data_IF_078486217169
#
_entry.id   IF_078486217169
#
_cell.length_a   1.000
_cell.length_b   1.000
_cell.length_c   1.000
_cell.angle_alpha   90.00
_cell.angle_beta   90.00
_cell.angle_gamma   90.00
#
_symmetry.space_group_name_H-M   'P 1'
#
loop_
_entity.id
_entity.type
_entity.pdbx_description
1 polymer ?
#
# COMPACT_ATOMS: atom_id res chain seq x y z
N UNK A 1 -26.12 -11.01 -1.25
CA UNK A 1 -25.44 -11.73 -0.87
C UNK A 1 -23.82 -12.27 -2.36
N UNK A 2 -23.97 -11.53 -3.53
CA UNK A 2 -22.69 -12.22 -4.33
C UNK A 2 -21.90 -10.72 -4.32
N UNK A 3 -22.18 -9.91 -3.90
CA UNK A 3 -21.27 -8.62 -3.87
C UNK A 3 -20.67 -8.19 -2.50
N UNK A 4 -21.30 -9.26 -1.35
CA UNK A 4 -20.48 -9.63 0.15
C UNK A 4 -19.70 -10.49 0.08
N UNK A 5 -19.64 -11.63 -0.71
CA UNK A 5 -18.82 -12.29 -1.19
C UNK A 5 -17.80 -11.71 -1.63
N UNK A 6 -18.36 -11.02 -2.61
CA UNK A 6 -16.83 -10.33 -3.38
C UNK A 6 -15.89 -9.78 -2.45
N UNK A 7 -16.62 -8.39 -1.91
CA UNK A 7 -15.85 -7.64 -0.95
C UNK A 7 -15.07 -8.57 0.11
N UNK A 8 -15.52 -9.86 0.59
CA UNK A 8 -14.34 -10.45 1.36
C UNK A 8 -13.60 -10.91 0.86
N UNK A 9 -13.71 -11.56 -0.86
CA UNK A 9 -12.42 -12.29 -1.13
C UNK A 9 -11.02 -10.84 -1.65
N UNK A 10 -11.73 -9.55 -2.01
CA UNK A 10 -10.99 -8.93 -1.88
C UNK A 10 -10.18 -8.68 -0.68
N UNK A 11 -10.47 -8.73 0.22
CA UNK A 11 -9.65 -8.44 1.50
C UNK A 11 -8.95 -9.50 1.92
N UNK A 12 -9.02 -10.90 1.15
CA UNK A 12 -8.26 -11.71 1.53
C UNK A 12 -6.86 -11.76 1.22
N UNK A 13 -5.90 -12.36 2.22
CA UNK A 13 -4.12 -11.91 2.15
C UNK A 13 -4.23 -11.08 1.98
N UNK A 14 -4.27 -10.20 2.45
CA UNK A 14 -4.49 -8.80 1.90
C UNK A 14 -3.13 -7.96 2.61
N UNK A 15 -3.00 -8.33 3.53
CA UNK A 15 -1.50 -8.28 4.64
C UNK A 15 -0.49 -8.85 4.02
N UNK A 16 -0.06 -10.29 3.26
CA UNK A 16 0.74 -10.69 2.69
C UNK A 16 0.97 -10.01 0.78
N UNK A 17 -0.35 -9.72 0.68
CA UNK A 17 0.13 -8.99 -0.54
C UNK A 17 0.70 -7.65 -0.49
N UNK A 18 0.48 -7.04 0.04
CA UNK A 18 0.94 -5.49 0.46
C UNK A 18 2.24 -5.70 1.11
N UNK A 19 2.93 -6.49 1.85
CA UNK A 19 4.32 -6.70 2.26
C UNK A 19 5.10 -7.17 1.05
N UNK A 20 4.68 -8.22 0.57
CA UNK A 20 5.08 -8.26 -1.13
C UNK A 20 5.47 -7.36 -1.88
N UNK A 21 4.33 -6.08 -2.04
CA UNK A 21 4.89 -4.91 -2.48
C UNK A 21 5.29 -4.11 -2.42
N UNK A 22 5.45 -4.26 -0.57
CA UNK A 22 6.28 -3.29 -0.31
C UNK A 22 7.45 -4.06 0.27
N UNK A 23 7.69 -4.93 0.16
CA UNK A 23 9.45 -5.34 0.08
C UNK A 23 9.77 -5.20 -1.07
N UNK A 24 9.27 -5.53 -2.54
CA UNK A 24 9.85 -4.75 -3.79
C UNK A 24 10.22 -3.85 -4.16
N UNK A 25 9.23 -2.84 -3.32
CA UNK A 25 9.55 -1.15 -3.35
C UNK A 25 10.76 -0.58 -2.30
N UNK A 26 10.79 -1.52 -1.52
CA UNK A 26 12.19 -1.06 -0.43
C UNK A 26 13.67 -1.74 -1.22
N UNK A 27 13.38 -2.97 -2.11
CA UNK A 27 14.23 -3.30 -2.18
C UNK A 27 15.08 -2.50 -3.44
N UNK A 28 13.96 -2.14 -4.18
CA UNK A 28 14.31 -1.03 -5.06
C UNK A 28 15.12 0.00 -4.93
N UNK A 29 15.13 1.03 -3.66
CA UNK A 29 15.33 1.79 -3.01
C UNK A 29 16.59 1.53 -2.03
N UNK A 30 16.69 -0.05 -1.72
CA UNK A 30 18.00 0.27 -1.10
C UNK A 30 19.11 -0.26 -2.56
N UNK A 31 18.48 -1.19 -3.64
CA UNK A 31 19.98 -0.88 -4.47
C UNK A 31 20.32 0.49 -5.20
N UNK A 32 19.21 1.19 -5.50
CA UNK A 32 19.56 1.83 -5.96
C UNK A 32 20.21 3.45 -4.99
N UNK A 33 20.46 3.19 -3.87
CA UNK A 33 21.04 4.30 -2.96
C UNK A 33 22.49 3.65 -2.82
N UNK A 34 22.99 2.40 -3.78
CA UNK A 34 24.19 2.60 -3.13
C UNK A 34 24.92 3.77 -4.23
N UNK A 35 26.02 4.51 -3.28
CA UNK A 35 26.80 5.36 -4.28
C UNK A 35 28.41 4.86 -4.46
N UNK A 36 29.00 3.72 -4.02
CA UNK A 36 30.25 3.20 -4.57
C UNK A 36 29.96 1.73 -5.37
N UNK A 37 30.43 1.64 -6.32
CA UNK A 37 29.97 0.13 -7.11
C UNK A 37 31.42 -0.75 -6.46
N UNK A 38 31.34 -1.48 -6.10
CA UNK A 38 31.44 -2.85 -5.28
C UNK A 38 31.12 -4.51 -5.92
N UNK A 39 31.88 -5.25 -6.49
CA UNK A 39 31.22 -5.94 -7.51
C UNK A 39 30.22 -6.86 -5.79
N UNK A 40 29.52 -7.37 -5.83
CA UNK A 40 28.59 -8.14 -5.15
C UNK A 40 27.08 -9.20 -5.50
N UNK A 41 27.26 -10.31 -4.87
CA UNK A 41 25.89 -10.89 -5.71
C UNK A 41 24.35 -10.45 -5.08
N UNK A 42 24.01 -10.34 -6.46
CA UNK A 42 22.44 -9.40 -5.91
C UNK A 42 21.17 -10.24 -5.04
N UNK A 43 21.40 -11.50 -5.18
CA UNK A 43 20.55 -12.23 -4.48
C UNK A 43 20.81 -12.22 -3.11
N UNK A 44 21.85 -12.23 -2.56
CA UNK A 44 22.56 -12.06 -1.17
C UNK A 44 22.63 -10.76 -0.72
N UNK A 45 22.60 -9.30 -1.81
CA UNK A 45 22.08 -7.71 -1.05
C UNK A 45 20.85 -8.32 -0.89
N UNK A 46 19.99 -8.94 -1.82
CA UNK A 46 18.41 -8.17 -1.48
C UNK A 46 18.20 -8.82 -0.49
N UNK A 47 18.60 -10.01 -0.06
CA UNK A 47 18.37 -11.03 1.22
C UNK A 47 18.87 -10.09 2.83
N UNK A 48 19.54 -9.55 2.36
CA UNK A 48 19.85 -8.97 3.73
C UNK A 48 19.75 -7.76 3.50
N UNK A 49 19.22 -7.11 2.69
CA UNK A 49 18.87 -6.11 2.94
C UNK A 49 17.29 -5.98 3.32
N UNK A 50 16.24 -6.98 3.01
CA UNK A 50 15.00 -7.00 3.08
C UNK A 50 14.82 -7.99 4.48
N UNK A 51 15.81 -9.09 4.99
CA UNK A 51 15.74 -9.90 6.03
C UNK A 51 16.12 -8.85 7.13
N UNK A 52 17.76 -8.87 6.97
CA UNK A 52 18.84 -8.35 8.35
C UNK A 52 18.12 -6.45 8.77
N UNK A 53 18.04 -6.28 7.68
CA UNK A 53 18.04 -4.71 7.51
C UNK A 53 16.62 -4.40 8.21
N UNK A 54 15.60 -4.83 7.46
CA UNK A 54 14.06 -4.65 7.66
C UNK A 54 12.98 -5.68 7.98
N UNK A 55 13.98 -6.74 8.35
CA UNK A 55 12.66 -8.15 9.37
C UNK A 55 11.65 -8.59 8.49
N UNK A 56 11.94 -8.44 7.03
CA UNK A 56 10.98 -9.16 6.18
C UNK A 56 11.36 -11.26 6.71
N UNK A 57 9.72 -11.57 7.00
CA UNK A 57 9.86 -12.70 7.48
C UNK A 57 9.71 -13.73 6.31
N UNK A 58 10.63 -15.07 6.29
CA UNK A 58 10.98 -15.89 5.13
C UNK A 58 10.24 -16.57 4.92
N UNK A 59 8.73 -16.56 5.13
CA UNK A 59 7.68 -17.03 4.03
C UNK A 59 6.75 -16.10 3.46
N UNK A 60 7.71 -14.68 3.16
CA UNK A 60 6.87 -13.83 2.41
C UNK A 60 8.26 -13.11 1.43
N UNK A 61 8.21 -13.72 -0.32
CA UNK A 61 9.44 -12.95 -0.71
C UNK A 61 9.24 -11.75 -1.50
N UNK A 62 10.01 -10.84 -2.01
CA UNK A 62 9.51 -9.65 -2.47
C UNK A 62 8.64 -10.37 -3.63
N UNK A 63 8.27 -8.97 -4.55
CA UNK A 63 7.04 -9.56 -5.55
C UNK A 63 8.02 -9.89 -6.69
N UNK A 64 9.24 -9.16 -7.13
CA UNK A 64 10.27 -9.27 -7.99
C UNK A 64 11.38 -9.65 -7.11
N UNK A 65 12.40 -10.22 -8.15
CA UNK A 65 13.66 -10.72 -7.28
C UNK A 65 14.49 -9.46 -8.22
N UNK A 66 15.77 -9.05 -8.14
CA UNK A 66 16.82 -8.38 -8.93
C UNK A 66 17.05 -8.84 -10.72
N UNK A 67 17.31 -10.49 -10.46
CA UNK A 67 17.35 -10.80 -11.70
C UNK A 67 16.50 -10.92 -12.78
N UNK A 68 15.11 -10.49 -12.19
CA UNK A 68 13.65 -10.33 -13.00
C UNK A 68 13.23 -9.34 -13.02
N UNK A 69 13.75 -8.14 -12.38
CA UNK A 69 13.12 -7.06 -11.83
C UNK A 69 13.15 -5.67 -12.84
N UNK A 70 12.98 -6.18 -14.37
CA UNK A 70 12.83 -5.30 -15.54
C UNK A 70 12.52 -3.83 -15.14
N UNK A 71 11.26 -3.62 -14.82
CA UNK A 71 10.83 -2.36 -14.00
C UNK A 71 11.73 -1.36 -13.49
N UNK A 72 12.61 -1.45 -12.47
CA UNK A 72 13.63 -0.95 -11.89
C UNK A 72 15.00 -0.72 -12.61
N UNK A 73 15.55 -1.66 -13.45
CA UNK A 73 16.59 -1.57 -14.38
C UNK A 73 16.24 -1.46 -15.63
N UNK A 74 14.61 -1.68 -16.35
CA UNK A 74 14.98 -1.36 -17.72
C UNK A 74 13.31 -0.35 -18.42
N UNK A 75 12.21 -0.56 -17.15
CA UNK A 75 11.12 0.08 -17.44
C UNK A 75 10.65 1.63 -16.82
N UNK A 76 11.93 2.12 -16.37
CA UNK A 76 11.85 3.28 -15.88
C UNK A 76 11.33 3.69 -14.69
N UNK A 77 11.42 2.65 -13.74
CA UNK A 77 11.08 2.78 -12.54
C UNK A 77 12.35 2.47 -11.40
N UNK A 78 13.32 3.08 -12.05
CA UNK A 78 13.97 2.75 -11.07
C UNK A 78 14.43 3.87 -9.73
N UNK A 79 14.62 3.10 -8.47
CA UNK A 79 14.09 4.56 -7.36
C UNK A 79 13.04 4.67 -7.33
N UNK A 80 11.94 4.03 -7.83
CA UNK A 80 10.87 4.79 -8.07
C UNK A 80 9.56 3.58 -7.99
N UNK A 81 9.82 2.03 -7.85
CA UNK A 81 8.56 1.44 -7.64
C UNK A 81 7.53 1.52 -6.83
N UNK A 82 7.85 2.33 -5.57
CA UNK A 82 7.40 2.98 -4.55
C UNK A 82 6.05 3.76 -4.99
N UNK A 83 5.91 4.02 -6.14
CA UNK A 83 4.84 5.40 -6.68
C UNK A 83 3.90 4.31 -7.07
N UNK A 84 3.79 2.92 -6.94
CA UNK A 84 2.53 2.09 -7.05
C UNK A 84 1.71 2.28 -5.84
N UNK A 85 2.40 2.33 -4.60
CA UNK A 85 1.68 2.45 -3.52
C UNK A 85 1.58 4.05 -3.14
N UNK A 86 2.34 4.91 -3.58
CA UNK A 86 1.85 6.23 -3.69
C UNK A 86 0.77 6.71 -4.68
N UNK A 87 0.27 6.14 -6.27
CA UNK A 87 -0.37 6.43 -6.64
C UNK A 87 -1.90 6.24 -5.56
N UNK A 88 -1.86 4.97 -5.37
CA UNK A 88 -3.47 4.26 -4.97
C UNK A 88 -3.43 4.74 -3.09
N UNK A 89 -2.49 5.51 -2.70
CA UNK A 89 -2.63 6.34 -1.27
C UNK A 89 -3.83 7.78 -1.99
N UNK A 90 -3.36 8.43 -3.44
CA UNK A 90 -3.98 9.64 -3.77
C UNK A 90 -5.31 9.35 -4.93
N UNK A 91 -5.28 7.89 -4.97
CA UNK A 91 -6.56 7.31 -5.43
C UNK A 91 -7.46 7.24 -4.76
N UNK A 92 -7.16 6.35 -3.97
CA UNK A 92 -8.22 5.86 -2.18
C UNK A 92 -8.83 7.24 -2.00
N UNK A 93 -8.39 8.53 -1.25
CA UNK A 93 -8.16 9.65 -0.98
C UNK A 93 -8.96 10.42 -1.74
N UNK A 94 -9.02 10.39 -2.91
CA UNK A 94 -9.66 10.86 -4.19
C UNK A 94 -10.75 10.82 -4.12
N UNK A 95 -10.97 9.46 -4.08
CA UNK A 95 -12.90 9.00 -3.90
C UNK A 95 -13.02 8.93 -2.93
N UNK A 96 -12.43 9.01 -1.79
CA UNK A 96 -13.15 9.68 0.02
C UNK A 96 -14.13 11.03 -0.42
N UNK A 97 -13.32 12.17 -1.20
CA UNK A 97 -14.06 12.91 -2.00
C UNK A 97 -15.92 12.57 -2.45
N UNK A 98 -16.01 11.93 -3.15
CA UNK A 98 -17.18 11.57 -3.67
C UNK A 98 -17.84 10.82 -1.99
N UNK A 99 -17.73 9.63 -1.75
CA UNK A 99 -17.93 9.40 -0.21
C UNK A 99 -18.39 10.31 0.49
N UNK A 100 -17.21 11.44 1.43
CA UNK A 100 -17.97 12.27 1.95
C UNK A 100 -19.29 13.65 1.66
N UNK A 101 -19.04 12.62 0.34
CA UNK A 101 -20.32 13.94 -0.35
C UNK A 101 -21.44 13.16 0.07
N UNK A 102 -21.72 11.77 0.37
CA UNK A 102 -22.51 10.96 0.35
C UNK A 102 -23.25 10.92 -1.20
N UNK A 103 -22.65 11.03 -2.32
CA UNK A 103 -23.08 10.78 -3.75
C UNK A 103 -22.17 10.60 -4.41
N UNK A 104 -21.84 9.60 -4.86
CA UNK A 104 -21.35 8.82 -5.23
C UNK A 104 -20.64 9.25 -6.91
N UNK A 105 -21.81 9.90 -7.48
CA UNK A 105 -21.73 9.95 -8.83
C UNK A 105 -21.99 11.85 -8.85
N UNK A 106 -21.28 12.80 -7.63
CA UNK A 106 -21.77 14.14 -7.92
C UNK A 106 -20.90 14.94 -8.69
N UNK A 107 -21.58 15.67 -9.45
CA UNK A 107 -21.26 15.83 -10.54
C UNK A 107 -20.45 17.08 -10.65
N UNK A 108 -20.50 17.55 -9.36
CA UNK A 108 -19.58 19.32 -8.75
C UNK A 108 -18.39 18.48 -8.76
N UNK A 109 -18.26 17.87 -7.66
CA UNK A 109 -16.77 16.45 -7.47
C UNK A 109 -15.96 15.86 -8.60
N UNK A 110 -17.04 15.58 -9.71
CA UNK A 110 -16.52 14.98 -11.11
C UNK A 110 -15.95 15.88 -12.04
N UNK A 111 -16.83 16.90 -12.29
CA UNK A 111 -16.17 18.42 -12.58
C UNK A 111 -14.70 19.08 -12.12
N UNK A 112 -14.50 18.98 -10.76
CA UNK A 112 -13.83 19.25 -10.19
C UNK A 112 -12.49 18.61 -10.27
N UNK A 113 -12.45 16.99 -10.11
CA UNK A 113 -11.79 16.00 -10.39
C UNK A 113 -11.22 16.08 -12.10
N UNK A 114 -12.02 16.18 -12.74
CA UNK A 114 -11.67 16.66 -14.29
C UNK A 114 -10.72 17.81 -14.68
N UNK A 115 -11.44 18.82 -14.30
CA UNK A 115 -10.83 20.23 -14.35
C UNK A 115 -9.21 20.49 -13.82
N UNK A 116 -8.84 20.10 -12.17
CA UNK A 116 -8.31 20.35 -11.78
C UNK A 116 -6.84 19.02 -11.77
N UNK A 117 -7.34 17.66 -11.95
CA UNK A 117 -6.40 16.64 -12.19
C UNK A 117 -6.48 16.65 -13.25
N UNK A 118 -7.33 15.65 -14.08
CA UNK A 118 -7.09 14.66 -15.61
C UNK A 118 -6.65 16.19 -16.23
N UNK A 119 -7.71 17.23 -17.24
CA UNK A 119 -7.33 17.93 -17.92
C UNK A 119 -5.63 18.75 -17.72
N UNK A 120 -5.24 18.76 -16.63
CA UNK A 120 -4.18 19.73 -16.25
C UNK A 120 -2.85 18.35 -16.88
N UNK A 121 -2.86 17.24 -15.97
CA UNK A 121 -1.93 16.48 -16.41
C UNK A 121 -0.62 16.66 -15.72
N UNK A 122 0.77 16.57 -16.68
CA UNK A 122 1.91 17.05 -16.45
C UNK A 122 2.36 18.53 -15.60
N UNK A 123 1.24 19.39 -16.43
CA UNK A 123 1.70 20.30 -16.09
C UNK A 123 1.70 21.73 -15.22
N UNK A 124 1.22 20.75 -13.84
CA UNK A 124 1.78 21.47 -12.89
C UNK A 124 2.52 20.49 -11.70
N UNK A 125 2.24 20.66 -10.39
CA UNK A 125 3.15 19.64 -9.51
C UNK A 125 1.82 18.56 -8.92
N UNK A 126 2.24 18.17 -9.11
CA UNK A 126 0.93 16.30 -8.82
C UNK A 126 0.43 16.78 -7.20
N UNK A 127 1.00 17.24 -6.41
CA UNK A 127 0.85 17.71 -5.06
C UNK A 127 0.04 19.20 -4.86
N UNK A 128 0.72 20.03 -5.68
CA UNK A 128 -0.34 21.46 -5.90
C UNK A 128 -1.55 21.22 -6.49
N UNK A 129 -1.67 20.65 -7.63
CA UNK A 129 -2.97 19.80 -8.17
C UNK A 129 -4.20 19.03 -7.40
N UNK A 130 -3.08 18.23 -6.64
CA UNK A 130 -4.10 17.68 -5.34
C UNK A 130 -4.62 18.54 -4.20
N UNK A 131 -4.27 19.18 -3.75
CA UNK A 131 -4.41 19.72 -2.54
C UNK A 131 -5.49 20.58 -3.08
N UNK A 132 -5.18 21.21 -4.33
CA UNK A 132 -6.39 22.00 -5.10
C UNK A 132 -8.12 21.43 -5.28
N UNK A 133 -7.70 20.41 -5.73
CA UNK A 133 -8.56 19.44 -5.41
C UNK A 133 -9.75 19.01 -4.00
N UNK A 134 -8.47 18.34 -3.08
CA UNK A 134 -9.01 17.91 -2.07
C UNK A 134 -9.29 18.53 -0.74
N UNK A 135 -8.59 20.16 -1.01
CA UNK A 135 -8.33 20.90 0.14
C UNK A 135 -7.00 20.74 1.22
N UNK A 136 -6.72 19.53 1.19
CA UNK A 136 -5.73 19.05 2.18
C UNK A 136 -4.93 17.99 1.60
N UNK A 137 -3.95 17.37 2.06
CA UNK A 137 -3.01 16.79 2.07
C UNK A 137 -3.58 14.86 2.37
N UNK A 138 -2.63 14.04 1.54
CA UNK A 138 -3.29 13.30 1.22
C UNK A 138 -3.48 11.91 2.57
N UNK A 139 -4.45 11.44 2.61
CA UNK A 139 -4.74 10.38 3.82
C UNK A 139 -4.30 9.00 3.15
N UNK A 140 -3.68 8.21 4.16
CA UNK A 140 -3.37 6.91 3.61
C UNK A 140 -4.27 5.98 4.43
N UNK A 141 -5.23 6.44 5.42
CA UNK A 141 -6.05 5.88 5.63
C UNK A 141 -7.02 5.53 5.32
N UNK A 142 -7.67 5.73 3.64
CA UNK A 142 -8.48 5.40 2.56
C UNK A 142 -7.88 4.30 2.08
N UNK A 143 -6.53 4.21 1.80
CA UNK A 143 -5.85 3.01 1.27
C UNK A 143 -6.36 2.00 2.34
N UNK A 144 -5.52 2.23 3.66
CA UNK A 144 -5.27 1.17 4.46
C UNK A 144 -6.79 -0.07 4.45
N UNK A 145 -7.89 1.36 4.76
CA UNK A 145 -9.24 0.58 4.69
C UNK A 145 -9.63 -0.06 3.68
N UNK A 146 -9.33 0.35 2.29
CA UNK A 146 -9.99 -0.46 1.17
C UNK A 146 -8.82 -1.62 1.07
N UNK A 147 -7.95 -1.79 1.96
CA UNK A 147 -7.30 -3.13 1.83
C UNK A 147 -7.46 -3.77 2.95
N UNK A 148 -8.58 -3.81 4.18
CA UNK A 148 -9.06 -3.90 5.38
C UNK A 148 -7.68 -4.17 6.36
N UNK A 149 -6.50 -3.72 6.26
CA UNK A 149 -5.87 -2.89 7.18
C UNK A 149 -5.26 -2.16 7.79
N UNK A 150 -6.73 -0.82 7.89
CA UNK A 150 -7.05 -0.34 9.10
C UNK A 150 -8.33 -0.50 9.39
N UNK A 151 -8.47 -0.38 10.97
CA UNK A 151 -9.69 -0.40 11.45
C UNK A 151 -9.80 0.96 12.01
N UNK A 152 -10.79 1.67 11.95
CA UNK A 152 -11.19 2.81 13.25
C UNK A 152 -11.35 2.85 14.60
N UNK A 153 -10.61 3.18 14.92
CA UNK A 153 -10.69 2.66 16.38
C UNK A 153 -12.35 3.45 17.03
N UNK A 154 -12.61 2.34 17.73
CA UNK A 154 -14.02 2.30 18.36
C UNK A 154 -14.44 3.96 18.92
N UNK A 155 -15.03 4.50 18.71
CA UNK A 155 -15.64 5.68 19.36
C UNK A 155 -15.55 4.99 20.92
N UNK A 156 -14.42 5.77 22.17
CA UNK A 156 -14.70 5.19 23.36
C UNK A 156 -16.01 5.38 24.23
N UNK A 157 -16.63 4.29 24.04
CA UNK A 157 -17.77 4.10 24.72
C UNK A 157 -17.69 3.80 25.94
N UNK A 158 -17.48 5.36 27.05
CA UNK A 158 -17.60 4.98 27.94
C UNK A 158 -18.45 4.60 28.88
N UNK A 159 -19.05 3.32 28.31
CA UNK A 159 -19.71 2.24 29.13
C UNK A 159 -19.88 0.73 29.07
N UNK A 160 -18.61 0.41 27.96
CA UNK A 160 -18.69 -1.09 27.91
C UNK A 160 -17.48 -1.19 28.69
N UNK A 161 -17.29 -2.33 29.78
CA UNK A 161 -16.49 -3.29 30.59
C UNK A 161 -15.58 -3.83 29.63
N UNK A 162 -14.73 -3.59 29.85
CA UNK A 162 -13.42 -4.50 28.77
C UNK A 162 -13.84 -6.13 28.55
N UNK A 163 -13.87 -5.82 27.26
CA UNK A 163 -14.03 -7.29 27.04
C UNK A 163 -12.77 -8.36 27.07
N UNK A 164 -12.72 -9.63 27.79
CA UNK A 164 -12.02 -10.82 27.86
C UNK A 164 -11.28 -11.10 26.59
N UNK A 165 -9.90 -11.51 26.76
CA UNK A 165 -8.84 -11.56 25.86
C UNK A 165 -9.29 -12.15 24.96
N UNK A 166 -9.79 -12.83 23.63
CA UNK A 166 -10.53 -13.75 23.22
C UNK A 166 -9.40 -15.19 23.11
N UNK A 167 -9.47 -16.47 23.72
CA UNK A 167 -8.99 -17.22 23.59
C UNK A 167 -8.03 -17.54 22.35
N UNK A 168 -6.43 -17.73 22.75
CA UNK A 168 -5.60 -17.54 21.19
C UNK A 168 -5.91 -18.98 20.66
N UNK A 169 -5.74 -18.86 19.50
CA UNK A 169 -5.64 -20.10 18.67
C UNK A 169 -4.17 -20.78 19.06
N UNK A 170 -4.47 -22.08 19.71
CA UNK A 170 -3.26 -22.99 19.94
C UNK A 170 -3.15 -23.65 17.98
N UNK A 171 -2.13 -22.95 18.20
CA UNK A 171 -1.18 -24.22 16.69
C UNK A 171 -0.93 -25.46 17.42
N UNK A 172 -1.82 -26.79 17.55
CA UNK A 172 -0.95 -27.96 18.20
C UNK A 172 0.35 -28.06 17.11
N UNK A 173 1.59 -28.27 17.47
CA UNK A 173 2.38 -29.19 17.06
C UNK A 173 2.44 -30.11 16.32
N UNK A 174 2.30 -30.30 14.98
CA UNK A 174 2.28 -31.62 14.44
C UNK A 174 3.54 -32.30 14.53
N UNK A 175 3.55 -33.87 14.97
CA UNK A 175 4.44 -34.75 15.33
C UNK A 175 5.63 -34.97 14.08
N UNK A 176 6.71 -34.70 14.39
CA UNK A 176 7.60 -35.40 13.59
C UNK A 176 7.64 -36.86 13.68
N UNK A 177 7.75 -37.25 12.43
CA UNK A 177 7.54 -38.96 12.35
C UNK A 177 9.08 -39.25 11.12
#
# INVERSE_FOLDING_TARGET
YLVAKLRRSELFNQGFMTTELIAASLSDMDIHSITEYEPFDPMEFERKALTEKRGLIPQIEPRYRYPYFSHIFDGGYSAGYYFYTWAEVLDKDVFEAFRESGDLFNKKIADDFRRKILARGGSEDGMTMYRDFRGKDPDKRAMLRSRGLWNEPEPADSRAGSPEPAEGFRVEAVPEN
#
